data_IF_166532331481
#
_entry.id   IF_166532331481
#
_cell.length_a   1.000
_cell.length_b   1.000
_cell.length_c   1.000
_cell.angle_alpha   90.00
_cell.angle_beta   90.00
_cell.angle_gamma   90.00
#
_symmetry.space_group_name_H-M   'P 1'
#
loop_
_entity.id
_entity.type
_entity.pdbx_description
1 polymer ?
#
# COMPACT_ATOMS: atom_id res chain seq x y z
N UNK A 1 -6.41 23.52 2.64
CA UNK A 1 -4.34 23.89 2.79
C UNK A 1 -3.64 22.57 2.37
N UNK A 2 -3.04 22.22 1.46
CA UNK A 2 -2.47 20.99 1.02
C UNK A 2 -0.98 21.13 1.46
N UNK A 3 -0.71 20.08 1.96
CA UNK A 3 0.72 19.69 2.90
C UNK A 3 1.45 19.23 1.86
N UNK A 4 3.15 19.94 1.82
CA UNK A 4 4.12 19.10 1.24
C UNK A 4 3.89 17.88 1.63
N UNK A 5 4.30 16.76 0.16
CA UNK A 5 5.06 15.60 0.58
C UNK A 5 6.56 15.55 0.60
N UNK A 6 7.20 14.73 1.52
CA UNK A 6 8.38 14.55 1.12
C UNK A 6 9.20 13.92 0.07
N UNK A 7 9.51 14.34 -0.85
CA UNK A 7 10.29 13.22 -2.23
C UNK A 7 10.78 12.75 -2.15
N UNK A 8 11.54 13.12 -1.13
CA UNK A 8 12.90 12.65 -1.00
C UNK A 8 13.16 11.16 -0.26
N UNK A 9 11.89 10.88 0.29
CA UNK A 9 11.78 9.33 1.36
C UNK A 9 11.51 8.49 0.21
N UNK A 10 11.45 9.05 -0.85
CA UNK A 10 10.52 7.82 -2.18
C UNK A 10 12.33 7.28 -2.43
N UNK A 11 12.45 6.28 -1.75
CA UNK A 11 14.07 5.59 -2.34
C UNK A 11 13.87 4.21 -2.93
N UNK A 12 13.16 3.30 -2.51
CA UNK A 12 12.69 2.36 -2.73
C UNK A 12 11.74 1.69 -4.08
N UNK A 13 12.24 0.98 -5.20
CA UNK A 13 11.25 0.97 -6.40
C UNK A 13 10.36 -0.14 -5.86
N UNK A 14 8.87 -0.12 -6.16
CA UNK A 14 7.48 -0.94 -5.79
C UNK A 14 7.07 -1.31 -7.00
N UNK A 15 6.19 -2.11 -7.41
CA UNK A 15 4.93 -2.24 -7.87
C UNK A 15 4.07 -2.88 -7.43
N UNK A 16 3.01 -1.97 -7.49
CA UNK A 16 1.25 -2.58 -6.54
C UNK A 16 0.65 -2.85 -7.60
N UNK A 17 -0.13 -4.82 -7.55
CA UNK A 17 -1.39 -5.28 -8.37
C UNK A 17 -1.92 -5.24 -7.63
N UNK A 18 -3.23 -4.83 -8.20
CA UNK A 18 -4.82 -4.88 -7.76
C UNK A 18 -4.94 -6.65 -8.01
N UNK A 19 -5.40 -7.15 -7.29
CA UNK A 19 -5.92 -8.29 -7.12
C UNK A 19 -7.69 -8.37 -7.43
N UNK A 20 -8.25 -8.90 -8.24
CA UNK A 20 -9.80 -8.67 -8.16
C UNK A 20 -10.31 -10.27 -8.73
N UNK A 21 -11.32 -10.50 -8.05
CA UNK A 21 -11.85 -11.94 -7.97
C UNK A 21 -13.06 -11.93 -9.03
N UNK A 22 -12.51 -12.50 -10.08
CA UNK A 22 -13.61 -12.36 -11.26
C UNK A 22 -14.08 -14.06 -11.52
N UNK A 23 -15.34 -13.88 -12.08
CA UNK A 23 -15.88 -15.66 -12.75
C UNK A 23 -14.86 -16.60 -13.19
N UNK A 24 -14.29 -15.70 -13.75
CA UNK A 24 -13.07 -16.87 -14.64
C UNK A 24 -11.77 -16.58 -13.82
N UNK A 25 -11.63 -16.77 -12.62
CA UNK A 25 -10.64 -16.83 -11.41
C UNK A 25 -10.01 -14.96 -11.08
N UNK A 26 -8.76 -14.84 -10.71
CA UNK A 26 -7.96 -14.20 -10.21
C UNK A 26 -7.45 -13.23 -11.05
N UNK A 27 -7.67 -11.78 -11.41
CA UNK A 27 -7.18 -10.82 -12.56
C UNK A 27 -6.14 -10.18 -11.23
N UNK A 28 -4.67 -10.06 -12.32
CA UNK A 28 -3.45 -9.22 -11.56
C UNK A 28 -3.92 -8.17 -12.61
N UNK A 29 -3.66 -6.43 -12.00
CA UNK A 29 -3.79 -5.91 -12.69
C UNK A 29 -2.52 -4.96 -12.23
N UNK A 30 -1.51 -4.43 -12.63
CA UNK A 30 -0.45 -3.18 -12.30
C UNK A 30 -1.23 -1.72 -12.23
N UNK A 31 -1.16 -1.54 -11.10
CA UNK A 31 -2.01 0.10 -10.73
C UNK A 31 -0.99 0.87 -10.71
N UNK A 32 0.33 0.35 -10.36
CA UNK A 32 1.06 1.85 -9.75
C UNK A 32 2.79 0.75 -10.31
N UNK A 33 3.20 1.59 -10.23
CA UNK A 33 4.95 1.24 -10.63
C UNK A 33 6.24 2.82 -10.49
N UNK A 34 6.82 2.42 -9.24
CA UNK A 34 7.44 3.63 -9.00
C UNK A 34 8.45 3.24 -8.17
N UNK A 35 8.61 4.53 -6.85
CA UNK A 35 9.08 4.61 -5.82
C UNK A 35 8.49 4.67 -4.65
N UNK A 36 8.32 3.96 -3.72
CA UNK A 36 7.91 4.54 -2.13
C UNK A 36 8.92 4.23 -0.97
N UNK A 37 8.36 4.75 0.42
CA UNK A 37 9.06 5.09 1.31
C UNK A 37 8.99 3.44 2.00
N UNK A 38 10.01 2.10 2.29
CA UNK A 38 9.89 1.35 2.87
C UNK A 38 9.62 1.29 4.32
N UNK A 39 8.91 1.48 5.06
CA UNK A 39 9.22 0.94 6.31
C UNK A 39 9.54 -0.26 6.48
N UNK A 40 10.47 -1.32 6.99
CA UNK A 40 10.71 -2.90 6.81
C UNK A 40 10.39 -3.21 8.16
N UNK A 41 10.05 -2.19 9.34
CA UNK A 41 9.74 -2.90 10.73
C UNK A 41 8.43 -3.60 10.85
N UNK A 42 9.03 -4.38 10.95
CA UNK A 42 8.10 -5.87 11.76
C UNK A 42 7.11 -5.24 12.66
N UNK A 43 5.65 -5.62 13.26
CA UNK A 43 4.59 -5.30 14.32
C UNK A 43 3.81 -6.15 14.24
N UNK A 44 3.04 -6.25 15.20
CA UNK A 44 2.00 -7.31 15.70
C UNK A 44 0.86 -6.80 15.65
N UNK A 45 -0.41 -7.37 15.53
CA UNK A 45 -1.51 -6.70 15.01
C UNK A 45 -2.29 -7.76 15.70
N UNK A 46 -3.60 -7.10 16.24
CA UNK A 46 -4.89 -7.94 16.22
C UNK A 46 -5.39 -8.10 14.97
N UNK A 47 -5.62 -9.05 14.40
CA UNK A 47 -6.82 -8.61 12.99
C UNK A 47 -8.23 -8.32 14.06
N UNK A 48 -9.22 -8.60 12.94
CA UNK A 48 -10.76 -8.50 13.72
C UNK A 48 -11.31 -9.71 13.92
N UNK A 49 -10.81 -10.59 14.34
CA UNK A 49 -10.64 -11.63 14.88
C UNK A 49 -9.94 -12.24 16.33
N UNK A 50 -9.31 -11.28 16.63
CA UNK A 50 -8.67 -10.95 17.41
C UNK A 50 -7.46 -11.86 17.79
N UNK A 51 -7.10 -12.25 16.87
CA UNK A 51 -5.67 -12.84 16.79
C UNK A 51 -4.38 -12.19 16.06
N UNK A 52 -3.18 -13.20 16.72
CA UNK A 52 -2.15 -11.74 16.67
C UNK A 52 -1.38 -12.29 14.86
N UNK A 53 -1.33 -11.26 13.92
CA UNK A 53 -0.66 -11.02 12.50
C UNK A 53 0.52 -10.14 12.95
N UNK A 54 1.20 -10.84 12.20
CA UNK A 54 2.72 -10.52 12.29
C UNK A 54 2.80 -9.61 10.55
N UNK A 55 3.13 -8.17 10.83
CA UNK A 55 3.29 -7.86 9.43
C UNK A 55 4.21 -7.26 9.25
N UNK A 56 4.89 -7.63 8.07
CA UNK A 56 6.41 -7.49 7.40
C UNK A 56 6.57 -6.35 7.14
N UNK A 57 5.96 -5.11 7.40
CA UNK A 57 6.35 -3.74 7.03
C UNK A 57 5.64 -3.31 5.97
N UNK A 58 5.73 -1.69 6.06
CA UNK A 58 4.93 -0.60 5.44
C UNK A 58 5.58 0.33 4.21
N UNK A 59 4.86 0.45 3.34
CA UNK A 59 5.20 1.12 2.03
C UNK A 59 4.52 2.52 2.24
N UNK A 60 5.03 3.82 1.98
CA UNK A 60 4.40 4.82 2.01
C UNK A 60 4.46 5.39 0.24
N UNK A 61 3.42 5.87 0.00
CA UNK A 61 3.15 6.12 -1.88
C UNK A 61 2.56 8.01 -1.62
N UNK A 62 3.42 8.31 -2.64
CA UNK A 62 2.68 9.68 -2.64
C UNK A 62 1.55 10.04 -3.32
N UNK A 63 0.47 10.69 -2.52
CA UNK A 63 -0.88 10.88 -3.41
C UNK A 63 -1.66 9.55 -3.63
N UNK A 64 -2.81 9.63 -4.16
CA UNK A 64 -4.08 8.81 -4.14
C UNK A 64 -3.17 7.62 -5.33
N UNK A 65 -2.48 6.41 -5.15
CA UNK A 65 -2.19 5.29 -6.54
C UNK A 65 -3.50 5.09 -7.00
N UNK A 66 -4.46 4.64 -6.61
CA UNK A 66 -5.79 4.03 -7.04
C UNK A 66 -7.05 4.74 -6.92
N UNK A 67 -7.30 6.06 -6.98
CA UNK A 67 -8.39 6.75 -7.00
C UNK A 67 -9.86 6.10 -6.65
N UNK A 68 -11.39 6.40 -5.72
CA UNK A 68 -12.22 5.82 -5.87
C UNK A 68 -12.11 4.58 -5.25
N UNK A 69 -10.79 3.72 -5.85
CA UNK A 69 -11.33 2.43 -5.47
C UNK A 69 -10.73 1.78 -4.36
N UNK A 70 -10.64 0.50 -3.59
CA UNK A 70 -10.45 -0.05 -2.59
C UNK A 70 -9.00 -0.84 -3.00
N UNK A 71 -7.65 -0.85 -2.48
CA UNK A 71 -5.98 -1.56 -3.03
C UNK A 71 -6.50 -2.96 -2.21
N UNK A 72 -6.58 -3.94 -2.73
CA UNK A 72 -6.75 -5.82 -2.42
C UNK A 72 -6.23 -5.83 -3.49
N UNK A 73 -5.05 -6.75 -2.84
CA UNK A 73 -3.71 -7.51 -3.51
C UNK A 73 -2.14 -7.33 -2.75
N UNK A 74 -1.10 -7.64 -4.17
CA UNK A 74 -0.16 -7.26 -2.93
C UNK A 74 0.97 -6.38 -3.81
N UNK A 75 2.28 -6.03 -3.55
CA UNK A 75 3.24 -5.28 -3.73
C UNK A 75 4.37 -6.52 -4.25
N UNK A 76 5.53 -6.30 -4.80
CA UNK A 76 7.06 -6.32 -5.29
C UNK A 76 7.67 -5.46 -5.12
N UNK A 77 8.34 -5.89 -4.20
CA UNK A 77 9.59 -5.27 -3.91
C UNK A 77 10.90 -5.74 -4.50
N UNK A 78 11.50 -5.31 -5.39
CA UNK A 78 12.39 -6.36 -6.13
C UNK A 78 12.04 -7.25 -6.67
N UNK A 79 12.42 -9.15 -6.35
CA UNK A 79 11.75 -9.99 -6.17
C UNK A 79 10.56 -10.66 -4.71
N UNK A 80 10.50 -9.76 -4.35
CA UNK A 80 10.00 -10.28 -3.08
C UNK A 80 8.59 -10.05 -3.15
N UNK A 81 7.28 -10.78 -3.64
CA UNK A 81 5.94 -10.72 -3.46
C UNK A 81 5.82 -10.30 -1.84
N UNK A 82 4.67 -9.24 -1.48
CA UNK A 82 3.92 -9.63 -0.07
C UNK A 82 2.80 -9.00 -0.23
N UNK A 83 2.08 -9.61 0.44
CA UNK A 83 -0.12 -9.23 0.17
C UNK A 83 0.11 -8.13 1.28
N UNK A 84 -0.98 -7.48 0.26
CA UNK A 84 -1.30 -5.91 1.10
C UNK A 84 -2.54 -6.92 2.13
N UNK A 85 -2.00 -6.00 3.45
CA UNK A 85 -2.83 -6.62 4.11
C UNK A 85 -3.79 -5.58 4.67
N UNK A 86 -3.73 -3.83 4.65
CA UNK A 86 -4.35 -2.81 5.10
C UNK A 86 -3.83 -1.71 4.23
N UNK A 87 -4.72 -1.26 3.80
CA UNK A 87 -4.77 -0.12 3.12
C UNK A 87 -5.23 1.19 3.93
N UNK A 88 -4.69 2.45 3.92
CA UNK A 88 -4.85 4.02 4.48
C UNK A 88 -4.71 5.30 3.01
N UNK A 89 -5.66 6.22 3.61
CA UNK A 89 -5.12 7.26 2.72
C UNK A 89 -5.23 8.13 3.60
N UNK A 90 -4.25 8.56 4.35
CA UNK A 90 -4.43 9.99 4.94
C UNK A 90 -4.41 10.97 3.85
N UNK A 91 -5.68 12.22 4.89
CA UNK A 91 -6.22 13.30 3.71
C UNK A 91 -5.30 14.47 4.50
N UNK A 92 -5.03 15.72 3.24
CA UNK A 92 -4.83 16.74 3.29
C UNK A 92 -6.15 17.34 4.31
N UNK A 93 -5.81 18.95 5.05
CA UNK A 93 -6.59 19.71 5.73
C UNK A 93 -7.67 20.14 4.08
N UNK A 94 -7.45 19.83 3.08
CA UNK A 94 -8.36 20.10 1.81
C UNK A 94 -8.96 19.09 1.35
N UNK A 95 -9.01 18.25 1.71
CA UNK A 95 -9.91 16.23 1.65
C UNK A 95 -8.98 15.71 0.79
N UNK A 96 -8.00 16.35 0.01
CA UNK A 96 -7.17 15.50 -0.89
C UNK A 96 -6.48 14.61 -0.44
N UNK A 97 -6.07 13.40 -1.27
CA UNK A 97 -5.42 12.51 -0.36
C UNK A 97 -3.82 12.41 -0.24
N UNK A 98 -3.26 12.65 0.37
CA UNK A 98 -1.88 13.21 0.79
C UNK A 98 -1.07 11.59 0.79
N UNK A 99 -1.25 10.73 0.95
CA UNK A 99 -0.20 9.82 1.06
C UNK A 99 -1.42 8.06 0.61
N UNK A 100 -0.53 7.06 0.21
CA UNK A 100 -1.11 5.70 -0.15
C UNK A 100 -0.46 4.83 0.97
N UNK A 101 -1.04 4.31 2.31
CA UNK A 101 -0.11 3.60 3.28
C UNK A 101 -0.54 2.28 2.50
N UNK A 102 0.12 1.26 2.66
CA UNK A 102 0.08 -0.10 2.36
C UNK A 102 0.93 -0.90 3.72
N UNK A 103 0.09 -1.72 4.46
CA UNK A 103 0.54 -2.63 5.31
C UNK A 103 0.58 -3.91 4.89
N UNK A 104 1.94 -4.71 4.34
CA UNK A 104 2.21 -5.85 4.54
C UNK A 104 2.37 -7.21 5.16
N UNK A 105 1.54 -7.62 4.55
CA UNK A 105 2.08 -9.08 5.69
C UNK A 105 3.05 -10.19 4.51
#
# INVERSE_FOLDING_TARGET
MKLPFPDWVLVTPVKVYQETQGENGISEELIFDGKCCYDDKTKQALDAERRLVTLAGKIILKGDIYPDDLISGYVMLGESKKTIYRTTRPRNPDGSVFSTELELI
#
